data_IF_867572807552
#
_entry.id   IF_867572807552
#
_cell.length_a   1.000
_cell.length_b   1.000
_cell.length_c   1.000
_cell.angle_alpha   90.00
_cell.angle_beta   90.00
_cell.angle_gamma   90.00
#
_symmetry.space_group_name_H-M   'P 1'
#
loop_
_entity.id
_entity.type
_entity.pdbx_description
1 polymer ?
#
# COMPACT_ATOMS: atom_id res chain seq x y z
N UNK A 1 1.94 9.90 41.50
CA UNK A 1 1.19 10.62 40.59
C UNK A 1 1.56 9.85 38.83
N UNK A 2 0.81 8.47 38.41
CA UNK A 2 1.40 8.68 37.19
C UNK A 2 1.56 9.37 36.33
N UNK A 3 2.53 9.56 35.58
CA UNK A 3 2.49 10.54 34.60
C UNK A 3 1.04 10.62 33.17
N UNK A 4 1.18 11.74 32.39
CA UNK A 4 -0.13 11.54 31.65
C UNK A 4 0.29 11.23 30.20
N UNK A 5 0.19 9.91 29.73
CA UNK A 5 1.22 9.75 28.43
C UNK A 5 0.63 10.05 27.50
N UNK A 6 1.58 11.54 27.04
CA UNK A 6 0.57 12.45 25.93
C UNK A 6 0.17 11.76 24.57
N UNK A 7 0.04 12.44 23.88
CA UNK A 7 -0.76 11.77 22.57
C UNK A 7 0.89 11.56 21.33
N UNK A 8 0.99 12.40 21.67
CA UNK A 8 2.79 12.32 20.62
C UNK A 8 3.34 10.77 21.29
N UNK A 9 3.65 10.44 22.23
CA UNK A 9 3.87 9.02 23.07
C UNK A 9 3.01 7.72 22.67
N UNK A 10 1.40 8.10 22.44
CA UNK A 10 0.80 6.85 21.94
C UNK A 10 0.78 6.75 20.42
N UNK A 11 1.09 7.61 19.93
CA UNK A 11 1.53 7.46 17.86
C UNK A 11 3.12 6.98 18.15
N UNK A 12 3.64 7.10 18.80
CA UNK A 12 5.46 6.94 18.84
C UNK A 12 5.22 4.99 19.05
N UNK A 13 4.82 4.71 19.98
CA UNK A 13 4.42 3.65 20.16
C UNK A 13 3.60 2.74 19.09
N UNK A 14 2.78 3.30 18.94
CA UNK A 14 1.49 2.89 17.63
C UNK A 14 2.38 2.58 16.52
N UNK A 15 3.28 3.53 16.36
CA UNK A 15 4.01 3.27 15.01
C UNK A 15 5.32 1.85 14.85
N UNK A 16 5.72 1.96 16.29
CA UNK A 16 6.67 0.77 16.50
C UNK A 16 5.90 -0.53 16.73
N UNK A 17 5.04 -0.62 17.02
CA UNK A 17 3.96 -1.71 16.63
C UNK A 17 4.01 -2.18 15.50
N UNK A 18 3.29 -0.87 14.71
CA UNK A 18 3.07 -1.66 13.47
C UNK A 18 4.22 -1.66 12.22
N UNK A 19 5.53 -1.32 12.37
CA UNK A 19 6.81 -1.64 12.38
C UNK A 19 7.46 -3.06 12.62
N UNK A 20 7.33 -3.12 14.17
CA UNK A 20 7.61 -4.50 14.55
C UNK A 20 6.40 -5.59 13.70
N UNK A 21 4.90 -5.77 13.54
CA UNK A 21 4.55 -6.53 13.18
C UNK A 21 4.86 -6.71 11.63
N UNK A 22 5.12 -5.33 10.81
CA UNK A 22 5.16 -5.73 9.79
C UNK A 22 6.96 -6.38 9.10
N UNK A 23 7.91 -6.05 10.47
CA UNK A 23 9.27 -7.43 10.06
C UNK A 23 8.66 -8.48 10.48
N UNK A 24 8.06 -8.80 11.59
CA UNK A 24 7.51 -10.30 12.17
C UNK A 24 6.80 -10.94 10.99
N UNK A 25 5.58 -10.48 10.34
CA UNK A 25 4.57 -11.17 9.65
C UNK A 25 5.89 -11.16 8.10
N UNK A 26 6.92 -10.09 7.72
CA UNK A 26 7.97 -10.45 6.82
C UNK A 26 8.90 -11.76 7.23
N UNK A 27 9.08 -11.93 8.35
CA UNK A 27 10.21 -13.07 8.69
C UNK A 27 9.52 -14.34 8.55
N UNK A 28 8.14 -14.23 9.60
CA UNK A 28 7.71 -16.04 9.67
C UNK A 28 6.33 -15.69 8.95
N UNK A 29 5.53 -15.17 8.39
CA UNK A 29 4.34 -15.25 7.55
C UNK A 29 3.54 -14.99 8.67
N UNK A 30 2.40 -14.03 8.12
CA UNK A 30 1.08 -13.50 8.81
C UNK A 30 0.68 -14.78 10.24
N UNK A 31 0.33 -16.18 9.01
CA UNK A 31 -0.54 -16.95 9.86
C UNK A 31 0.50 -17.35 11.06
N UNK A 32 1.62 -17.73 10.77
CA UNK A 32 2.44 -18.39 11.72
C UNK A 32 2.50 -17.21 12.77
N UNK A 33 2.67 -16.11 13.06
CA UNK A 33 3.09 -14.75 13.55
C UNK A 33 2.54 -15.10 15.08
N UNK A 34 2.49 -14.66 16.11
CA UNK A 34 1.62 -14.54 17.30
C UNK A 34 1.61 -13.06 17.42
N UNK A 35 0.82 -12.17 18.32
CA UNK A 35 0.61 -11.33 19.13
C UNK A 35 2.12 -11.02 20.01
N UNK A 36 1.88 -11.92 20.32
CA UNK A 36 3.32 -12.02 21.54
C UNK A 36 4.99 -11.77 20.94
N UNK A 37 4.95 -12.49 19.77
CA UNK A 37 6.46 -12.42 19.05
C UNK A 37 6.61 -10.74 18.22
N UNK A 38 5.40 -10.22 18.14
CA UNK A 38 5.10 -8.82 17.70
C UNK A 38 5.79 -7.64 18.94
N UNK A 39 5.07 -8.15 20.29
CA UNK A 39 5.28 -7.97 20.99
C UNK A 39 6.81 -7.38 21.79
N UNK A 40 7.45 -8.59 21.53
CA UNK A 40 8.86 -8.75 21.57
C UNK A 40 9.43 -7.97 21.24
N UNK A 41 9.20 -8.10 19.54
CA UNK A 41 10.22 -7.38 18.42
C UNK A 41 9.51 -6.16 18.70
N UNK A 42 8.92 -5.57 18.71
CA UNK A 42 8.36 -4.16 19.39
C UNK A 42 9.03 -3.65 20.80
N UNK A 43 10.25 -4.51 21.65
CA UNK A 43 10.77 -4.79 22.82
C UNK A 43 9.36 -3.54 23.83
N UNK A 44 8.35 -4.31 24.35
CA UNK A 44 6.63 -4.23 25.10
C UNK A 44 6.45 -5.01 25.83
N UNK A 45 5.87 -4.59 26.57
CA UNK A 45 5.04 -5.72 27.08
C UNK A 45 3.50 -6.61 26.60
N UNK A 46 3.32 -7.74 26.45
CA UNK A 46 1.90 -8.64 25.86
C UNK A 46 0.56 -7.26 26.10
N UNK A 47 0.97 -6.65 27.46
CA UNK A 47 -0.16 -5.88 28.13
C UNK A 47 -0.52 -4.86 27.35
N UNK A 48 1.00 -4.29 27.09
CA UNK A 48 0.97 -2.54 25.98
C UNK A 48 0.74 -3.13 24.70
N UNK A 49 0.95 -4.38 24.51
CA UNK A 49 0.27 -4.75 22.81
C UNK A 49 -1.06 -4.64 22.36
N UNK A 50 -2.16 -5.64 23.87
CA UNK A 50 -2.85 -5.50 23.58
C UNK A 50 -3.77 -4.26 23.84
N UNK A 51 -3.23 -3.25 24.10
CA UNK A 51 -3.99 -2.21 24.98
C UNK A 51 -4.24 -1.32 23.32
N UNK A 52 -3.39 -1.50 22.21
CA UNK A 52 -3.35 -0.68 20.86
C UNK A 52 -3.89 -1.71 20.28
N UNK A 53 -4.03 -2.69 20.35
CA UNK A 53 -4.09 -3.68 18.97
C UNK A 53 -4.70 -4.97 20.06
N UNK A 54 -5.71 -5.39 19.37
CA UNK A 54 -6.62 -6.17 20.28
C UNK A 54 -6.56 -7.92 19.34
N UNK A 55 -5.80 -8.01 17.65
CA UNK A 55 -5.74 -9.18 17.16
C UNK A 55 -4.68 -8.36 16.11
N UNK A 56 -4.30 -9.18 15.35
CA UNK A 56 -3.67 -9.43 14.23
C UNK A 56 -3.92 -8.62 12.76
N UNK A 57 -5.72 -8.71 12.57
CA UNK A 57 -6.31 -8.24 11.97
C UNK A 57 -6.08 -6.75 12.06
N UNK A 58 -6.35 -6.14 13.23
CA UNK A 58 -6.13 -5.18 13.88
C UNK A 58 -4.95 -3.95 13.20
N UNK A 59 -4.17 -5.05 13.40
CA UNK A 59 -2.32 -4.71 12.93
C UNK A 59 -2.48 -4.37 11.08
N UNK A 60 -3.20 -5.52 10.85
CA UNK A 60 -2.80 -5.49 9.53
C UNK A 60 -4.09 -4.04 8.83
N UNK A 61 -5.76 -3.75 9.46
CA UNK A 61 -5.67 -2.69 9.03
C UNK A 61 -5.14 -0.97 9.38
N UNK A 62 -3.91 -1.15 10.38
CA UNK A 62 -2.99 -0.15 10.73
C UNK A 62 -1.83 -0.40 9.88
N UNK A 63 -1.68 -1.09 9.06
CA UNK A 63 -0.43 -1.51 8.22
C UNK A 63 -0.86 -0.93 6.97
N UNK A 64 -2.72 -1.49 6.54
CA UNK A 64 -2.65 -0.79 5.20
C UNK A 64 -3.55 0.88 4.96
N UNK A 65 -3.17 1.63 6.40
CA UNK A 65 -3.92 2.80 6.50
C UNK A 65 -2.65 3.66 6.16
N UNK A 66 -1.36 2.84 6.84
CA UNK A 66 -0.19 3.19 6.63
C UNK A 66 -0.04 3.68 4.98
N UNK A 67 -0.06 2.43 4.26
CA UNK A 67 0.18 2.76 2.98
C UNK A 67 -0.63 3.29 1.62
N UNK A 68 -2.26 3.34 2.42
CA UNK A 68 -2.86 4.40 1.98
C UNK A 68 -2.83 6.17 1.94
N UNK A 69 -1.95 6.22 3.13
CA UNK A 69 -1.46 7.25 3.44
C UNK A 69 -0.28 7.75 2.34
N UNK A 70 0.41 6.78 2.14
CA UNK A 70 1.77 7.04 1.52
C UNK A 70 1.15 6.99 0.16
N UNK A 71 0.44 6.18 -0.53
CA UNK A 71 0.01 6.18 -1.86
C UNK A 71 -0.50 7.69 -2.09
N UNK A 72 -2.24 8.32 -0.96
CA UNK A 72 -2.24 9.65 -1.40
C UNK A 72 -1.36 10.45 -1.41
N UNK A 73 -0.30 10.39 -0.55
CA UNK A 73 0.76 11.52 -0.71
C UNK A 73 1.94 11.59 -2.10
N UNK A 74 2.34 10.00 -2.40
CA UNK A 74 3.05 10.06 -3.58
C UNK A 74 2.18 10.68 -4.89
N UNK A 75 0.87 10.04 -4.80
CA UNK A 75 -0.30 10.85 -5.89
C UNK A 75 -0.04 12.49 -6.02
N UNK A 76 -0.20 13.28 -5.12
CA UNK A 76 -0.65 14.40 -4.30
C UNK A 76 1.06 14.80 -4.82
N UNK A 77 2.21 14.67 -4.86
CA UNK A 77 3.23 15.07 -5.36
C UNK A 77 3.47 14.99 -7.10
N UNK A 78 3.09 13.98 -7.80
CA UNK A 78 3.10 14.12 -9.04
C UNK A 78 2.17 14.50 -10.21
N UNK A 79 2.49 14.80 -10.87
CA UNK A 79 1.65 15.55 -12.64
C UNK A 79 1.08 16.80 -12.25
N UNK A 80 2.19 17.67 -12.15
CA UNK A 80 1.93 18.75 -12.29
C UNK A 80 1.54 19.45 -13.20
N UNK A 81 2.31 18.82 -14.17
CA UNK A 81 2.14 19.30 -16.48
C UNK A 81 2.17 18.02 -16.72
N UNK A 82 1.31 18.32 -18.33
CA UNK A 82 1.10 16.89 -18.89
C UNK A 82 2.37 16.24 -19.66
N UNK A 83 3.46 17.51 -19.91
CA UNK A 83 4.51 16.96 -20.25
C UNK A 83 5.41 16.58 -19.34
N UNK A 84 5.33 16.17 -17.80
CA UNK A 84 6.22 15.01 -16.93
C UNK A 84 5.55 14.06 -16.62
N UNK A 85 4.75 13.43 -17.48
CA UNK A 85 3.51 12.47 -17.45
C UNK A 85 4.63 10.87 -17.34
N UNK A 86 5.76 11.12 -17.88
CA UNK A 86 6.59 9.53 -18.02
C UNK A 86 7.23 9.55 -16.78
N UNK A 87 8.28 10.75 -16.80
CA UNK A 87 9.06 11.42 -16.10
C UNK A 87 8.54 10.81 -14.31
N UNK A 88 7.10 11.49 -13.99
CA UNK A 88 6.37 11.19 -12.96
C UNK A 88 5.97 9.98 -12.61
N UNK A 89 5.49 9.37 -13.65
CA UNK A 89 5.34 7.40 -13.40
C UNK A 89 6.94 6.78 -12.92
N UNK A 90 7.67 7.59 -13.45
CA UNK A 90 8.80 6.45 -13.07
C UNK A 90 9.20 7.29 -11.69
N UNK A 91 9.36 8.35 -11.46
CA UNK A 91 9.49 8.64 -9.84
C UNK A 91 8.61 7.98 -8.90
N UNK A 92 6.83 7.96 -9.15
CA UNK A 92 6.19 6.69 -8.35
C UNK A 92 6.43 5.79 -8.35
N UNK A 93 6.84 4.90 -9.63
CA UNK A 93 6.94 3.27 -9.51
C UNK A 93 8.56 3.48 -8.39
N UNK A 94 9.61 3.94 -8.44
CA UNK A 94 11.22 4.13 -7.48
C UNK A 94 10.09 4.50 -6.01
N UNK A 95 9.44 5.43 -6.02
CA UNK A 95 9.50 6.30 -4.34
C UNK A 95 8.11 5.48 -3.67
N UNK A 96 7.11 5.12 -4.45
CA UNK A 96 5.95 4.16 -3.74
C UNK A 96 6.62 2.64 -3.73
N UNK A 97 7.42 1.91 -4.48
CA UNK A 97 8.00 0.84 -4.40
C UNK A 97 8.77 0.48 -3.14
N UNK A 98 10.03 1.54 -2.73
CA UNK A 98 10.77 1.48 -2.05
C UNK A 98 9.90 1.63 -0.74
N UNK A 99 8.82 2.50 -0.55
CA UNK A 99 7.95 2.60 0.92
C UNK A 99 7.43 1.01 1.31
N UNK A 100 6.87 0.46 0.37
CA UNK A 100 5.94 -0.60 0.54
C UNK A 100 6.88 -2.11 0.18
N UNK A 101 8.13 -1.93 -0.16
CA UNK A 101 9.14 -3.13 -0.16
C UNK A 101 8.80 -3.88 0.99
N UNK A 102 8.99 -3.49 2.24
CA UNK A 102 8.96 -4.53 3.68
C UNK A 102 7.85 -5.14 3.29
N UNK A 103 6.49 -4.50 3.01
CA UNK A 103 5.52 -5.54 3.35
C UNK A 103 4.86 -6.26 2.29
N UNK A 104 5.92 -5.97 1.03
CA UNK A 104 4.94 -6.66 -0.02
C UNK A 104 4.82 -8.33 0.14
N UNK A 105 5.68 -8.96 0.58
CA UNK A 105 5.69 -10.34 0.96
C UNK A 105 4.33 -10.78 2.04
N UNK A 106 4.47 -9.66 3.19
CA UNK A 106 3.04 -9.90 3.93
C UNK A 106 2.13 -10.05 3.34
N UNK A 107 1.65 -8.98 1.98
CA UNK A 107 0.66 -8.67 1.56
C UNK A 107 0.55 -9.64 0.50
N UNK A 108 1.26 -10.21 -0.16
CA UNK A 108 0.94 -11.81 -0.44
C UNK A 108 0.38 -12.94 0.49
N UNK A 109 1.13 -12.86 1.23
CA UNK A 109 0.04 -14.28 2.15
C UNK A 109 -0.83 -13.25 2.93
N UNK A 110 -1.15 -12.40 3.24
CA UNK A 110 -2.70 -12.35 3.57
C UNK A 110 -3.40 -12.32 2.25
N UNK A 111 -3.12 -11.96 1.59
CA UNK A 111 -3.99 -12.77 -0.28
C UNK A 111 -4.40 -14.08 0.05
N UNK A 112 -3.81 -14.90 0.19
CA UNK A 112 -3.34 -16.25 0.10
C UNK A 112 -4.62 -16.47 1.13
N UNK A 113 -4.05 -16.39 2.63
CA UNK A 113 -4.86 -16.47 4.03
C UNK A 113 -6.34 -15.92 3.59
N UNK A 114 -6.69 -15.04 3.18
CA UNK A 114 -7.94 -14.36 2.92
C UNK A 114 -8.46 -15.59 2.09
N UNK A 115 -8.58 -16.05 1.60
CA UNK A 115 -9.26 -17.17 0.73
C UNK A 115 -10.04 -18.37 1.93
N UNK A 116 -9.30 -18.40 3.20
CA UNK A 116 -9.41 -19.39 4.00
C UNK A 116 -10.45 -18.48 5.54
N UNK A 117 -10.05 -17.13 5.61
CA UNK A 117 -10.30 -16.02 6.73
C UNK A 117 -11.20 -15.33 6.19
N UNK A 118 -12.57 -15.37 6.69
CA UNK A 118 -13.72 -14.23 6.01
C UNK A 118 -13.11 -12.70 6.54
N UNK A 119 -13.10 -12.48 7.82
CA UNK A 119 -12.76 -10.72 8.20
C UNK A 119 -11.50 -10.90 7.78
N UNK A 120 -10.17 -11.33 7.41
CA UNK A 120 -9.07 -11.10 6.94
C UNK A 120 -9.68 -10.48 5.39
N UNK A 121 -10.80 -11.47 4.75
CA UNK A 121 -11.28 -11.31 3.54
C UNK A 121 -11.64 -9.73 3.32
N UNK A 122 -13.10 -9.39 4.38
CA UNK A 122 -13.33 -8.38 4.32
C UNK A 122 -12.14 -6.96 4.75
N UNK A 123 -11.35 -7.35 5.42
CA UNK A 123 -10.54 -6.19 5.61
C UNK A 123 -9.42 -5.79 4.54
N UNK A 124 -9.11 -6.95 3.62
CA UNK A 124 -8.44 -6.63 2.32
C UNK A 124 -9.80 -5.81 0.92
N UNK A 125 -10.77 -6.54 0.88
CA UNK A 125 -11.57 -5.85 0.51
C UNK A 125 -11.96 -4.24 0.58
N UNK A 126 -11.98 -3.82 2.04
CA UNK A 126 -12.33 -2.64 2.20
C UNK A 126 -10.84 -1.44 1.60
N UNK A 127 -9.80 -2.18 2.19
CA UNK A 127 -8.18 -1.82 1.58
C UNK A 127 -8.89 -1.42 0.56
N UNK A 128 -8.67 -2.88 -0.69
CA UNK A 128 -8.71 -2.35 -1.70
C UNK A 128 -9.94 -1.30 -2.90
N UNK A 129 -10.98 -1.42 -1.83
CA UNK A 129 -11.73 -0.26 -2.42
C UNK A 129 -11.36 1.62 -2.11
N UNK A 130 -10.80 1.33 -0.85
CA UNK A 130 -9.67 2.42 -0.67
C UNK A 130 -9.01 3.22 -1.71
N UNK A 131 -8.27 1.84 -2.16
CA UNK A 131 -6.65 2.31 -3.36
C UNK A 131 -7.65 2.56 -4.23
N UNK A 132 -8.48 1.91 -4.67
CA UNK A 132 -9.03 2.44 -6.28
C UNK A 132 -10.06 3.59 -6.17
N UNK A 133 -10.38 3.76 -4.97
CA UNK A 133 -11.01 5.71 -4.96
C UNK A 133 -10.16 6.42 -4.84
N UNK A 134 -9.09 6.19 -4.40
CA UNK A 134 -8.08 6.88 -4.70
C UNK A 134 -7.47 7.20 -5.97
N UNK A 135 -6.79 6.08 -6.91
CA UNK A 135 -7.07 6.34 -7.69
C UNK A 135 -7.78 7.22 -8.84
N UNK A 136 -8.99 7.05 -8.82
CA UNK A 136 -10.30 7.43 -9.43
C UNK A 136 -10.19 8.89 -9.20
N UNK A 137 -9.92 8.97 -8.08
CA UNK A 137 -10.16 10.63 -7.60
C UNK A 137 -8.89 11.69 -8.15
N UNK A 138 -8.19 10.73 -8.38
CA UNK A 138 -6.34 11.08 -9.01
C UNK A 138 -6.98 11.43 -10.18
N UNK A 139 -7.30 10.40 -11.05
CA UNK A 139 -7.28 10.57 -12.45
C UNK A 139 -8.78 11.12 -12.68
N UNK A 140 -9.52 11.77 -12.19
CA UNK A 140 -10.68 12.45 -12.52
C UNK A 140 -10.24 13.99 -12.06
N UNK A 141 -9.03 14.52 -11.23
CA UNK A 141 -8.85 15.50 -11.04
C UNK A 141 -7.73 15.84 -12.23
N UNK A 142 -6.63 14.75 -12.94
CA UNK A 142 -6.17 15.13 -13.95
C UNK A 142 -7.34 15.39 -15.37
N UNK A 143 -8.46 14.51 -15.48
CA UNK A 143 -9.24 14.59 -16.26
C UNK A 143 -9.62 16.41 -16.11
N UNK A 144 -10.21 16.44 -15.04
CA UNK A 144 -10.50 18.05 -14.97
C UNK A 144 -9.75 19.02 -15.38
N UNK A 145 -8.37 19.02 -15.42
CA UNK A 145 -6.95 19.47 -15.95
C UNK A 145 -6.92 19.72 -17.37
N UNK A 146 -7.48 18.89 -17.67
CA UNK A 146 -7.66 18.30 -19.51
C UNK A 146 -6.66 17.86 -19.84
N UNK A 147 -5.94 16.72 -18.75
CA UNK A 147 -4.68 16.01 -19.36
C UNK A 147 -5.17 14.84 -20.30
N UNK A 148 -6.62 14.33 -20.04
CA UNK A 148 -7.20 13.04 -20.73
C UNK A 148 -8.40 13.70 -21.90
N UNK A 149 -9.11 12.91 -22.57
CA UNK A 149 -9.72 12.98 -23.27
C UNK A 149 -10.89 12.61 -22.57
N UNK A 150 -12.66 13.56 -22.35
CA UNK A 150 -13.48 13.80 -21.50
C UNK A 150 -14.12 12.01 -21.49
N UNK A 151 -13.85 11.71 -22.67
CA UNK A 151 -14.81 9.80 -22.35
C UNK A 151 -14.42 8.72 -22.40
N UNK A 152 -13.65 9.02 -21.33
CA UNK A 152 -12.38 7.56 -20.96
C UNK A 152 -13.17 6.95 -19.71
N UNK A 153 -13.46 5.74 -19.71
CA UNK A 153 -13.70 5.15 -18.33
C UNK A 153 -12.62 5.02 -16.71
N UNK A 154 -13.18 6.52 -15.98
CA UNK A 154 -11.53 5.99 -15.50
C UNK A 154 -11.53 5.11 -14.45
N UNK A 155 -12.94 4.52 -13.77
CA UNK A 155 -13.10 3.15 -13.35
C UNK A 155 -12.32 2.28 -13.55
N UNK A 156 -12.60 1.90 -15.15
CA UNK A 156 -11.92 0.59 -15.70
C UNK A 156 -10.23 1.18 -15.85
N UNK A 157 -10.34 2.19 -15.99
CA UNK A 157 -7.96 2.54 -16.02
C UNK A 157 -7.99 2.45 -14.67
N UNK A 158 -8.49 3.03 -14.02
CA UNK A 158 -8.22 3.04 -12.21
C UNK A 158 -7.54 1.34 -12.04
N UNK A 159 -8.72 0.56 -11.69
CA UNK A 159 -8.68 -1.08 -11.90
C UNK A 159 -7.65 -1.62 -12.68
N UNK A 160 -7.46 -1.40 -13.77
CA UNK A 160 -5.90 -1.89 -14.69
C UNK A 160 -4.90 -1.58 -14.10
N UNK A 161 -4.91 -0.06 -13.82
CA UNK A 161 -3.46 0.89 -12.92
C UNK A 161 -3.70 -0.05 -11.60
N UNK A 162 -3.99 -0.16 -11.07
CA UNK A 162 -3.64 -1.06 -10.00
C UNK A 162 -3.43 -2.40 -10.05
N UNK A 163 -4.01 -3.18 -10.84
CA UNK A 163 -3.77 -4.47 -11.11
C UNK A 163 -2.78 -4.51 -12.13
N UNK A 164 -2.40 -3.93 -12.69
CA UNK A 164 -0.83 -4.14 -13.69
C UNK A 164 0.28 -3.61 -12.11
N UNK A 165 0.25 -2.88 -11.28
CA UNK A 165 0.67 -2.64 -9.97
C UNK A 165 1.14 -4.00 -9.50
N UNK A 166 -0.18 -4.80 -9.11
CA UNK A 166 -0.08 -5.97 -8.38
C UNK A 166 0.67 -7.06 -8.99
N UNK A 167 0.20 -7.15 -10.64
CA UNK A 167 0.96 -7.80 -11.82
C UNK A 167 2.43 -7.89 -11.40
N UNK A 168 3.36 -6.57 -11.58
CA UNK A 168 4.59 -6.19 -11.45
C UNK A 168 5.16 -6.81 -9.84
N UNK A 169 4.45 -6.30 -8.82
CA UNK A 169 4.55 -6.63 -7.51
C UNK A 169 4.97 -8.56 -7.47
N UNK A 170 3.25 -9.23 -7.94
CA UNK A 170 4.12 -10.44 -8.34
C UNK A 170 5.27 -10.98 -9.32
N UNK A 171 5.31 -10.77 -10.30
CA UNK A 171 6.75 -10.50 -10.79
C UNK A 171 8.19 -10.71 -10.24
N UNK A 172 7.97 -9.00 -9.26
CA UNK A 172 9.41 -9.01 -8.43
C UNK A 172 9.90 -10.56 -7.42
N UNK A 173 8.30 -10.97 -6.81
CA UNK A 173 8.47 -12.13 -5.88
C UNK A 173 9.04 -12.77 -7.04
N UNK A 174 8.57 -13.24 -8.20
CA UNK A 174 9.31 -14.35 -8.61
C UNK A 174 10.56 -14.78 -9.42
N UNK A 175 11.38 -13.18 -9.02
CA UNK A 175 12.51 -13.00 -9.49
C UNK A 175 13.14 -12.53 -10.92
N UNK A 176 11.57 -12.04 -11.46
CA UNK A 176 11.92 -10.80 -12.02
C UNK A 176 12.53 -9.44 -12.12
N UNK A 177 12.91 -9.29 -13.15
CA UNK A 177 14.51 -8.17 -12.49
C UNK A 177 13.52 -6.69 -12.60
N UNK A 178 14.06 -5.91 -11.91
CA UNK A 178 13.61 -4.86 -11.59
C UNK A 178 13.15 -4.03 -12.55
N UNK A 179 14.29 -3.92 -13.00
CA UNK A 179 14.55 -3.13 -14.40
C UNK A 179 13.79 -3.36 -15.81
N UNK A 180 13.46 -4.97 -15.90
CA UNK A 180 12.20 -5.17 -16.67
C UNK A 180 10.93 -4.66 -15.65
N UNK A 181 10.42 -4.76 -14.95
CA UNK A 181 9.69 -4.22 -14.01
C UNK A 181 8.86 -2.92 -14.35
N UNK A 182 9.91 -2.21 -13.76
CA UNK A 182 10.35 -0.75 -14.31
C UNK A 182 10.02 -0.27 -15.66
N UNK A 183 10.47 -1.00 -16.44
CA UNK A 183 10.50 -0.47 -18.02
C UNK A 183 8.65 -0.84 -18.05
N UNK A 184 8.45 -2.27 -17.97
CA UNK A 184 6.56 -2.37 -18.18
C UNK A 184 5.93 -1.40 -17.68
N UNK A 185 5.83 -0.57 -16.71
CA UNK A 185 4.96 -0.18 -15.76
C UNK A 185 5.60 1.64 -16.67
N UNK A 186 6.37 1.91 -17.40
CA UNK A 186 7.05 3.07 -17.80
C UNK A 186 5.90 2.83 -19.18
N UNK A 187 6.44 1.76 -19.92
CA UNK A 187 5.82 1.69 -21.39
C UNK A 187 4.74 1.50 -21.21
N UNK A 188 3.61 0.75 -20.21
CA UNK A 188 2.25 0.86 -20.08
C UNK A 188 1.37 1.79 -19.55
N UNK A 189 2.29 2.62 -19.02
CA UNK A 189 1.74 4.28 -18.13
C UNK A 189 1.85 5.06 -19.47
N UNK A 190 3.18 4.84 -20.14
CA UNK A 190 3.08 6.02 -21.17
C UNK A 190 1.54 5.29 -22.62
N UNK A 191 1.23 4.05 -23.11
CA UNK A 191 0.65 3.15 -24.11
C UNK A 191 -0.44 3.73 -23.31
N UNK A 192 -1.42 3.50 -21.79
CA UNK A 192 -2.65 4.19 -22.14
C UNK A 192 -2.53 5.84 -22.04
N UNK A 193 -1.50 6.79 -21.37
CA UNK A 193 -2.12 7.99 -21.32
C UNK A 193 -1.59 8.66 -22.71
N UNK A 194 -1.10 8.08 -23.89
CA UNK A 194 -1.20 8.31 -25.33
C UNK A 194 -2.57 8.58 -25.98
N UNK A 195 -2.85 6.94 -25.66
CA UNK A 195 -3.71 6.42 -26.37
C UNK A 195 -5.24 7.17 -25.99
N UNK A 196 -5.50 7.91 -25.06
CA UNK A 196 -6.60 8.38 -23.84
C UNK A 196 -6.20 10.18 -24.28
N UNK A 197 -5.26 10.55 -24.93
CA UNK A 197 -5.05 12.19 -25.22
C UNK A 197 -5.97 12.72 -26.57
#
# INVERSE_FOLDING_TARGET
>A
MCPRVTAQYKTEVKEKIVQAAITTFSKYGYDKTRMDDIAENAKISKGTLYLYFKSKEKLFYAISENSINELKEQLSKLFSKKEDLVSDAEKFYDQYRNLIHDSEKVSFEIIAESSRNPKLRRALYEHRIKVYNIVINYLNHQLEKGFFRKNIDVNAIASGLVALYDGLTISRLLGISENSNKKAWIETIRAIFTGIN
#
